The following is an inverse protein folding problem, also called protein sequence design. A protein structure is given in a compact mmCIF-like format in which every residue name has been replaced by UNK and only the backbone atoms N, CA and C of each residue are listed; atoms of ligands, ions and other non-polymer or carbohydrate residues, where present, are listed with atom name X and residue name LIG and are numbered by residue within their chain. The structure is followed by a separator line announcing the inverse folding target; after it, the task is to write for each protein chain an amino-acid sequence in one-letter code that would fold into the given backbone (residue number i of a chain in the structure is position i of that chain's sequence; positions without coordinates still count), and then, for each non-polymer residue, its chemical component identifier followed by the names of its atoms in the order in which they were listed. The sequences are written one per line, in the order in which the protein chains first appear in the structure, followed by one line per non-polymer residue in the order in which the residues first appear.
data_IF_412912764404
#
_entry.id   IF_412912764404
#
_cell.length_a   1.000
_cell.length_b   1.000
_cell.length_c   1.000
_cell.angle_alpha   90.00
_cell.angle_beta   90.00
_cell.angle_gamma   90.00
#
_symmetry.space_group_name_H-M   'P 1'
#
loop_
_entity.id
_entity.type
_entity.pdbx_description
1 polymer ?
#
# COMPACT_ATOMS: atom_id res chain seq x y z
N UNK A 1 -10.08 8.95 4.22
CA UNK A 1 -10.46 7.51 3.81
C UNK A 1 -10.10 7.30 2.47
N UNK A 2 -10.88 8.20 1.63
CA UNK A 2 -10.76 8.54 0.09
C UNK A 2 -9.84 8.30 -0.89
N UNK A 3 -8.83 9.36 0.28
CA UNK A 3 -7.24 9.43 -0.22
C UNK A 3 -6.27 8.43 -0.40
N UNK A 4 -6.75 7.23 0.74
CA UNK A 4 -6.15 6.09 0.86
C UNK A 4 -6.21 5.21 -0.05
N UNK A 5 -7.75 4.93 -0.23
CA UNK A 5 -8.16 3.70 -1.20
C UNK A 5 -8.10 4.43 -2.70
N UNK A 6 -8.00 5.62 -2.87
CA UNK A 6 -7.54 5.96 -4.26
C UNK A 6 -6.21 5.92 -4.78
N UNK A 7 -5.12 6.53 -3.60
CA UNK A 7 -3.77 6.09 -4.14
C UNK A 7 -3.62 4.61 -3.59
N UNK A 8 -3.72 3.69 -3.27
CA UNK A 8 -3.86 1.91 -3.31
C UNK A 8 -4.44 2.05 -4.84
N UNK A 9 -5.25 1.66 -5.24
CA UNK A 9 -5.58 1.58 -7.00
C UNK A 9 -4.55 2.33 -7.66
N UNK A 10 -4.75 3.43 -7.76
CA UNK A 10 -3.69 4.27 -8.62
C UNK A 10 -1.95 3.70 -8.52
N UNK A 11 -1.53 3.15 -6.94
CA UNK A 11 -0.44 2.59 -7.63
C UNK A 11 -0.68 1.42 -8.26
N UNK A 12 -1.53 0.28 -8.72
CA UNK A 12 -1.29 -0.62 -9.53
C UNK A 12 -1.87 -0.32 -10.79
N UNK A 13 -2.63 1.03 -10.95
CA UNK A 13 -2.44 1.69 -12.42
C UNK A 13 -1.16 2.44 -13.25
N UNK A 14 -0.11 2.88 -12.02
CA UNK A 14 0.85 2.98 -12.24
C UNK A 14 1.71 2.06 -13.58
N UNK A 15 1.88 0.94 -12.43
CA UNK A 15 2.73 -0.68 -12.58
C UNK A 15 1.74 -1.04 -13.49
N UNK A 16 0.72 -0.89 -14.44
CA UNK A 16 0.17 -1.34 -15.24
C UNK A 16 -0.22 -2.75 -15.05
N UNK A 17 -0.70 -3.00 -13.81
CA UNK A 17 -1.29 -4.32 -13.21
C UNK A 17 -2.66 -4.67 -12.56
N UNK A 18 -2.89 -3.25 -12.31
CA UNK A 18 -4.69 -3.03 -11.53
C UNK A 18 -5.09 -4.04 -12.78
N UNK A 19 -6.57 -4.93 -11.34
CA UNK A 19 -7.15 -6.18 -12.09
C UNK A 19 -8.84 -5.04 -11.70
N UNK A 20 -9.76 -6.05 -12.27
CA UNK A 20 -11.13 -5.64 -11.72
C UNK A 20 -11.25 -5.81 -10.39
N UNK A 21 -11.10 -6.66 -9.92
CA UNK A 21 -11.13 -6.77 -8.62
C UNK A 21 -10.43 -5.21 -7.22
N UNK A 22 -9.25 -5.10 -8.21
CA UNK A 22 -8.67 -3.42 -7.41
C UNK A 22 -9.87 -2.58 -7.44
N UNK A 23 -10.35 -2.30 -8.89
CA UNK A 23 -11.37 -1.13 -9.25
C UNK A 23 -13.08 -1.28 -8.15
N UNK A 24 -13.15 -3.01 -7.86
CA UNK A 24 -14.21 -3.45 -7.36
C UNK A 24 -14.15 -2.77 -5.76
N UNK A 25 -12.87 -3.06 -5.24
CA UNK A 25 -12.06 -2.86 -3.96
C UNK A 25 -12.04 -1.07 -3.43
N UNK A 26 -11.67 -0.65 -4.57
CA UNK A 26 -11.74 0.68 -4.21
C UNK A 26 -12.95 1.65 -4.06
N UNK A 27 -14.00 0.53 -5.34
CA UNK A 27 -16.09 1.16 -5.46
C UNK A 27 -16.14 1.08 -3.47
N UNK A 28 -16.18 -0.37 -3.16
CA UNK A 28 -16.69 -0.79 -2.02
C UNK A 28 -16.20 0.14 -1.08
N UNK A 29 -14.59 0.12 -0.83
CA UNK A 29 -14.61 1.35 0.18
C UNK A 29 -14.94 3.06 -0.09
N UNK A 30 -15.02 3.15 -1.13
CA UNK A 30 -15.39 4.72 -1.16
C UNK A 30 -17.14 4.63 -1.23
N UNK A 31 -17.53 3.77 -1.16
CA UNK A 31 -19.22 3.71 -0.28
C UNK A 31 -19.20 3.24 1.17
N UNK A 32 -18.34 2.52 1.24
CA UNK A 32 -18.21 2.93 3.14
C UNK A 32 -18.06 4.40 3.74
N UNK A 33 -17.20 5.44 2.69
CA UNK A 33 -17.04 6.46 3.48
C UNK A 33 -17.70 7.60 2.90
N UNK A 34 -19.09 7.01 1.98
CA UNK A 34 -20.39 7.39 2.50
C UNK A 34 -20.15 8.35 1.07
N UNK A 35 -19.25 8.07 0.12
CA UNK A 35 -19.15 8.51 -1.14
C UNK A 35 -20.10 8.22 -2.11
N UNK A 36 -21.01 8.96 -2.95
CA UNK A 36 -22.18 9.07 -3.38
C UNK A 36 -22.33 9.52 -4.85
N UNK A 37 -21.94 8.78 -6.02
CA UNK A 37 -21.86 9.47 -7.43
C UNK A 37 -22.55 8.04 -8.12
N UNK A 38 -23.16 8.36 -9.48
CA UNK A 38 -23.85 7.31 -10.70
C UNK A 38 -23.27 6.46 -10.64
N UNK A 39 -22.11 6.79 -11.09
CA UNK A 39 -20.69 5.96 -12.28
C UNK A 39 -20.00 4.95 -10.65
N UNK A 40 -20.30 5.28 -9.92
CA UNK A 40 -19.33 4.90 -8.35
C UNK A 40 -20.26 3.33 -8.22
N UNK A 41 -21.80 3.68 -8.33
CA UNK A 41 -23.03 2.59 -7.87
C UNK A 41 -22.56 1.79 -9.03
N UNK A 42 -22.57 1.81 -10.02
CA UNK A 42 -22.64 0.87 -11.62
C UNK A 42 -21.14 0.33 -10.97
N UNK A 43 -20.01 0.66 -10.76
CA UNK A 43 -18.47 0.15 -10.41
C UNK A 43 -19.29 -1.24 -9.74
N UNK A 44 -19.52 -0.62 -7.80
CA UNK A 44 -19.43 -1.41 -7.31
C UNK A 44 -20.88 -2.87 -7.29
N UNK A 45 -21.35 -2.75 -8.10
CA UNK A 45 -21.95 -3.34 -8.70
C UNK A 45 -22.06 -4.79 -9.94
N UNK A 46 -21.12 -3.82 -10.46
CA UNK A 46 -20.59 -4.26 -11.89
C UNK A 46 -19.77 -6.26 -11.20
N UNK A 47 -20.11 -7.44 -11.57
CA UNK A 47 -19.58 -8.60 -11.87
C UNK A 47 -18.35 -8.77 -12.26
N UNK A 48 -16.81 -9.70 -11.11
CA UNK A 48 -15.74 -9.41 -11.21
C UNK A 48 -15.58 -10.32 -12.79
N UNK A 49 -16.40 -11.02 -13.49
CA UNK A 49 -16.46 -11.49 -15.21
C UNK A 49 -15.87 -10.43 -16.31
N UNK A 50 -16.57 -9.41 -16.07
CA UNK A 50 -16.52 -8.34 -16.42
C UNK A 50 -15.56 -7.44 -17.46
N UNK A 51 -15.50 -7.21 -18.48
CA UNK A 51 -14.35 -6.52 -19.27
C UNK A 51 -13.83 -5.20 -18.43
N UNK A 52 -12.58 -5.55 -18.26
CA UNK A 52 -11.78 -4.43 -17.35
C UNK A 52 -11.84 -3.25 -17.95
N UNK A 53 -11.92 -2.77 -19.26
CA UNK A 53 -12.12 -1.55 -19.61
C UNK A 53 -13.33 -1.10 -19.41
N UNK A 54 -14.37 -1.77 -19.48
CA UNK A 54 -15.72 -1.05 -18.75
C UNK A 54 -15.36 -0.98 -17.10
N UNK A 55 -14.47 -1.11 -16.07
CA UNK A 55 -14.28 -0.93 -14.74
C UNK A 55 -13.07 0.50 -15.19
N UNK A 56 -12.70 0.60 -15.87
CA UNK A 56 -11.99 1.79 -16.32
C UNK A 56 -12.45 3.09 -16.45
N UNK A 57 -13.72 2.74 -17.45
CA UNK A 57 -14.66 3.76 -18.21
C UNK A 57 -15.58 4.10 -16.93
N UNK A 58 -15.71 3.43 -15.95
CA UNK A 58 -16.52 3.76 -14.95
C UNK A 58 -15.65 4.50 -13.13
N UNK A 59 -14.54 4.02 -13.49
CA UNK A 59 -13.85 4.79 -12.19
C UNK A 59 -13.39 5.94 -12.88
N UNK A 60 -13.00 6.06 -14.33
CA UNK A 60 -12.73 7.54 -14.77
C UNK A 60 -14.18 8.88 -14.64
N UNK A 61 -14.84 7.76 -15.15
CA UNK A 61 -16.05 8.55 -14.69
C UNK A 61 -16.11 9.14 -13.22
N UNK A 62 -16.41 8.25 -12.03
CA UNK A 62 -16.52 8.58 -10.93
C UNK A 62 -15.26 9.68 -10.42
N UNK A 63 -14.47 9.17 -10.49
CA UNK A 63 -13.04 10.30 -10.30
C UNK A 63 -13.77 11.56 -10.95
N UNK A 64 -14.43 11.63 -11.70
CA UNK A 64 -14.66 13.13 -12.03
C UNK A 64 -15.67 13.35 -11.73
N UNK A 65 -17.02 12.48 -10.97
CA UNK A 65 -18.00 13.07 -10.91
C UNK A 65 -17.80 13.12 -8.87
N UNK A 66 -17.08 12.68 -8.60
CA UNK A 66 -16.39 13.10 -7.16
C UNK A 66 -15.39 14.10 -7.09
N UNK A 67 -15.07 14.88 -8.03
CA UNK A 67 -13.66 15.57 -7.90
C UNK A 67 -12.39 15.22 -7.62
N UNK A 68 -12.24 13.73 -7.83
CA UNK A 68 -10.74 13.54 -6.93
C UNK A 68 -9.90 13.30 -8.08
N UNK A 69 -8.80 14.14 -7.96
CA UNK A 69 -7.33 14.43 -8.65
C UNK A 69 -6.54 13.11 -8.70
N UNK A 70 -5.91 12.74 -9.65
CA UNK A 70 -5.20 12.19 -9.46
C UNK A 70 -3.60 12.03 -8.81
N UNK A 71 -3.86 11.21 -7.82
CA UNK A 71 -2.47 11.22 -6.64
C UNK A 71 -0.91 10.92 -7.45
N UNK A 72 0.09 11.43 -7.39
CA UNK A 72 1.78 11.29 -7.79
C UNK A 72 1.69 9.54 -6.69
N UNK A 73 2.69 9.36 -7.92
CA UNK A 73 3.17 7.79 -7.56
C UNK A 73 3.98 7.70 -6.33
N UNK A 74 4.25 8.90 -5.67
CA UNK A 74 5.40 8.43 -4.62
C UNK A 74 4.31 8.94 -3.80
N UNK A 75 3.18 9.34 -3.27
CA UNK A 75 1.90 9.06 -2.59
C UNK A 75 1.56 7.82 -2.95
N UNK A 76 1.00 7.38 -3.82
CA UNK A 76 0.56 5.98 -4.01
C UNK A 76 1.18 4.74 -3.72
N UNK A 77 2.78 4.58 -3.71
CA UNK A 77 3.39 3.84 -3.03
C UNK A 77 3.90 4.01 -1.59
N UNK A 78 3.73 5.15 -1.04
CA UNK A 78 4.05 5.39 0.78
C UNK A 78 2.39 5.06 1.41
N UNK A 79 1.38 4.82 0.80
CA UNK A 79 -0.37 4.24 0.78
C UNK A 79 0.59 2.82 0.95
N UNK A 80 0.97 2.25 -0.16
CA UNK A 80 1.54 0.97 -0.10
C UNK A 80 2.24 0.14 0.98
N UNK A 81 3.37 1.47 1.25
CA UNK A 81 4.28 0.78 2.87
C UNK A 81 3.40 1.04 3.78
N UNK A 82 2.25 1.99 4.01
CA UNK A 82 1.46 1.63 5.09
C UNK A 82 0.65 0.49 5.31
N UNK A 83 -0.15 0.54 3.92
CA UNK A 83 -0.74 -1.19 3.99
C UNK A 83 0.00 -2.13 4.66
N UNK A 84 0.87 -2.27 3.87
CA UNK A 84 2.41 -3.65 4.30
C UNK A 84 2.64 -3.10 5.59
N UNK A 85 3.04 -1.99 6.43
CA UNK A 85 3.13 -2.02 7.66
C UNK A 85 2.02 -2.55 8.82
N UNK A 86 0.72 -2.14 8.14
CA UNK A 86 -0.38 -2.42 9.41
C UNK A 86 -0.94 -3.97 9.01
N UNK A 87 -0.17 -5.15 7.79
CA UNK A 87 -0.19 -6.27 7.56
C UNK A 87 0.73 -7.04 8.94
N UNK A 88 2.28 -6.24 8.85
CA UNK A 88 3.08 -6.37 10.22
C UNK A 88 2.44 -6.28 11.03
N UNK A 89 1.76 -5.33 11.59
CA UNK A 89 1.21 -4.65 13.17
C UNK A 89 0.52 -5.71 13.21
N UNK A 90 -0.92 -6.20 12.37
CA UNK A 90 -2.27 -6.87 12.77
C UNK A 90 -1.64 -8.28 12.63
N UNK A 91 -0.05 -8.53 12.60
CA UNK A 91 0.49 -10.05 12.21
C UNK A 91 -0.56 -11.05 10.96
N UNK A 92 -0.89 -10.44 10.07
CA UNK A 92 -1.50 -10.79 9.48
C UNK A 92 -0.53 -12.06 8.24
N UNK A 93 0.59 -11.44 8.17
CA UNK A 93 1.96 -11.95 6.92
C UNK A 93 3.16 -11.75 8.23
N UNK A 94 3.60 -12.79 7.06
CA UNK A 94 5.41 -13.17 8.01
C UNK A 94 6.67 -11.43 8.25
N UNK A 95 6.28 -10.98 8.82
CA UNK A 95 7.28 -9.62 8.87
C UNK A 95 8.64 -9.53 8.13
N UNK A 96 9.53 -10.75 7.53
CA UNK A 96 10.24 -10.80 6.45
C UNK A 96 10.13 -10.57 5.42
N UNK A 97 8.61 -11.01 5.08
CA UNK A 97 8.46 -11.03 3.45
C UNK A 97 7.92 -9.77 3.26
N UNK A 98 6.98 -9.19 4.09
CA UNK A 98 6.49 -7.62 3.99
C UNK A 98 7.67 -6.54 4.08
N UNK A 99 8.71 -6.93 4.80
CA UNK A 99 10.02 -6.12 4.94
C UNK A 99 10.59 -6.20 3.15
N UNK A 100 10.83 -7.12 3.51
CA UNK A 100 10.91 -7.26 1.39
C UNK A 100 10.26 -6.39 0.44
N UNK A 101 9.35 -6.69 0.35
CA UNK A 101 8.13 -6.09 -0.07
C UNK A 101 8.22 -4.21 -0.38
N UNK A 102 8.26 -3.91 0.93
CA UNK A 102 8.25 -2.60 1.71
C UNK A 102 9.68 -1.78 0.99
N UNK A 103 10.88 -2.80 0.82
CA UNK A 103 12.27 -2.30 0.31
C UNK A 103 12.36 -2.29 -1.08
N UNK A 104 11.84 -3.43 -2.10
CA UNK A 104 11.00 -2.89 -3.54
C UNK A 104 10.18 -1.80 -3.30
N UNK A 105 9.06 -1.72 -3.04
CA UNK A 105 8.20 -0.10 -3.24
C UNK A 105 9.04 0.94 -2.60
N UNK A 106 10.05 1.10 -1.69
CA UNK A 106 11.57 2.25 -1.46
C UNK A 106 12.27 2.22 -2.77
N UNK A 107 12.66 1.38 -3.36
CA UNK A 107 13.07 1.26 -4.51
C UNK A 107 12.16 2.25 -5.88
N UNK A 108 10.93 1.64 -5.70
CA UNK A 108 10.43 2.34 -6.79
C UNK A 108 10.51 4.06 -6.70
N UNK A 109 10.53 4.65 -5.68
CA UNK A 109 10.68 5.79 -5.37
C UNK A 109 11.68 6.34 -5.47
N UNK A 110 12.90 5.96 -5.69
CA UNK A 110 14.10 6.07 -5.32
C UNK A 110 14.70 6.30 -3.78
N UNK A 111 14.84 5.64 -3.15
CA UNK A 111 15.06 5.60 -1.95
C UNK A 111 14.73 6.92 -1.49
N UNK A 112 13.47 7.08 -0.67
CA UNK A 112 13.69 8.40 -0.10
C UNK A 112 14.49 8.33 1.47
N UNK A 113 14.88 9.47 1.81
CA UNK A 113 15.65 9.37 3.12
C UNK A 113 14.80 8.93 4.70
N UNK A 114 13.65 8.94 5.11
CA UNK A 114 12.80 8.36 5.61
C UNK A 114 12.48 7.63 5.77
N UNK A 115 12.54 6.35 4.47
CA UNK A 115 12.55 5.01 4.05
C UNK A 115 13.92 4.27 4.52
N UNK A 116 14.81 5.39 4.14
CA UNK A 116 16.11 4.19 4.85
C UNK A 116 16.32 3.33 5.72
N UNK A 117 15.19 2.99 7.31
CA UNK A 117 15.27 2.27 7.85
C UNK A 117 14.99 0.83 7.48
N UNK A 118 14.18 0.94 6.27
CA UNK A 118 13.78 -0.41 5.81
C UNK A 118 14.98 -1.10 4.94
N UNK A 119 15.66 -0.34 4.29
CA UNK A 119 16.78 -0.74 3.53
C UNK A 119 17.23 -1.35 4.64
N UNK A 120 18.08 -1.34 5.74
CA UNK A 120 18.75 -1.48 6.83
C UNK A 120 18.12 -2.52 7.39
N UNK A 121 16.40 -2.51 7.10
CA UNK A 121 15.83 -3.79 7.97
C UNK A 121 15.63 -4.80 6.89
N UNK A 122 15.91 -4.81 5.44
CA UNK A 122 16.22 -5.44 4.41
C UNK A 122 17.52 -6.37 4.38
N UNK A 123 18.66 -5.59 4.11
CA UNK A 123 19.91 -6.02 4.91
C UNK A 123 20.19 -6.78 6.07
N UNK A 124 19.50 -6.41 7.01
CA UNK A 124 19.11 -7.51 8.37
C UNK A 124 18.69 -8.83 8.16
N UNK A 125 17.70 -8.71 7.09
CA UNK A 125 17.51 -9.98 7.15
C UNK A 125 18.28 -11.03 5.99
N UNK A 126 18.47 -10.58 5.18
CA UNK A 126 19.66 -10.87 4.29
C UNK A 126 20.72 -11.65 5.07
N UNK A 127 21.59 -10.39 5.76
CA UNK A 127 22.61 -11.02 6.77
C UNK A 127 21.83 -12.56 8.25
N UNK A 128 20.88 -12.16 7.97
CA UNK A 128 20.45 -13.94 8.97
C UNK A 128 20.41 -15.18 8.40
N UNK A 129 20.25 -14.91 6.76
CA UNK A 129 20.66 -15.88 5.61
C UNK A 129 22.37 -16.31 5.20
N UNK A 130 22.85 -15.51 5.30
CA UNK A 130 24.02 -15.42 4.48
C UNK A 130 25.35 -15.26 5.18
N UNK A 131 25.07 -14.08 6.53
CA UNK A 131 26.23 -14.65 7.29
C UNK A 131 26.86 -15.69 8.22
N UNK A 132 27.82 -15.66 8.27
CA UNK A 132 28.50 -16.88 9.21
C UNK A 132 28.05 -17.01 10.41
N UNK A 133 27.70 -17.63 11.53
CA UNK A 133 26.70 -18.11 13.07
C UNK A 133 26.81 -16.79 13.75
N UNK A 134 28.90 -16.23 13.72
CA UNK A 134 28.58 -15.36 14.66
C UNK A 134 28.55 -13.92 14.27
N UNK A 135 28.36 -14.31 13.10
CA UNK A 135 28.07 -12.69 12.92
C UNK A 135 26.63 -12.32 12.52
N UNK A 136 25.95 -13.32 12.80
CA UNK A 136 23.97 -13.35 12.43
C UNK A 136 23.53 -12.55 12.95
N UNK A 137 23.02 -11.88 13.01
CA UNK A 137 21.64 -11.07 13.88
C UNK A 137 20.55 -12.13 14.74
N UNK A 138 20.10 -11.30 15.64
CA UNK A 138 19.50 -12.67 16.51
C UNK A 138 17.71 -12.41 15.40
N UNK A 139 17.15 -13.31 15.27
CA UNK A 139 16.03 -13.27 13.96
C UNK A 139 14.75 -12.62 14.81
N UNK A 140 14.88 -12.60 16.46
CA UNK A 140 13.61 -11.91 17.01
C UNK A 140 13.78 -10.77 17.36
N UNK A 141 15.17 -10.18 17.74
CA UNK A 141 15.24 -8.98 17.63
C UNK A 141 15.50 -7.79 16.72
N UNK A 142 14.85 -8.86 15.23
CA UNK A 142 15.50 -8.08 13.71
C UNK A 142 13.25 -8.06 13.93
N UNK A 143 12.70 -9.26 14.03
CA UNK A 143 11.64 -8.94 14.04
C UNK A 143 10.77 -7.92 15.14
N UNK A 144 11.19 -7.82 16.54
CA UNK A 144 10.78 -7.09 17.32
C UNK A 144 11.15 -5.64 16.84
N UNK A 145 12.25 -5.13 15.83
CA UNK A 145 12.26 -4.10 15.29
C UNK A 145 11.15 -3.37 14.17
N UNK A 146 11.27 -4.43 13.36
CA UNK A 146 10.48 -4.62 11.51
C UNK A 146 9.31 -4.54 12.68
N UNK A 147 8.66 -4.54 13.33
CA UNK A 147 7.19 -4.76 14.20
C UNK A 147 7.13 -3.44 14.94
N UNK A 148 8.58 -2.87 15.26
CA UNK A 148 8.33 -1.30 16.07
C UNK A 148 8.22 -0.56 15.00
N UNK A 149 9.21 -0.37 14.05
CA UNK A 149 9.12 0.54 12.69
C UNK A 149 7.83 0.61 11.96
N UNK A 150 7.14 -0.62 11.38
CA UNK A 150 5.54 -0.81 11.12
C UNK A 150 4.63 0.22 11.84
N UNK A 151 4.95 -0.06 13.58
CA UNK A 151 3.85 0.68 14.61
C UNK A 151 4.13 1.99 14.23
N UNK A 152 5.64 2.97 14.29
CA UNK A 152 5.96 4.21 14.04
C UNK A 152 5.55 4.43 12.81
N UNK A 153 5.87 4.11 11.43
CA UNK A 153 5.21 4.63 10.38
C UNK A 153 4.06 4.90 9.96
N UNK A 154 3.19 3.82 10.52
CA UNK A 154 1.48 3.90 10.69
C UNK A 154 1.06 5.19 11.81
N UNK A 155 1.62 5.35 12.48
CA UNK A 155 1.48 6.50 13.47
C UNK A 155 1.43 7.62 13.27
N UNK A 156 2.58 7.38 12.56
CA UNK A 156 3.36 9.39 11.60
C UNK A 156 2.49 9.67 10.84
N UNK A 157 1.85 8.24 9.93
CA UNK A 157 0.77 8.60 9.00
C UNK A 157 -0.61 9.45 9.12
N UNK A 158 -1.17 8.95 10.52
CA UNK A 158 -2.76 9.02 11.30
C UNK A 158 -2.07 10.55 11.66
N UNK A 159 -0.83 10.87 12.32
CA UNK A 159 -0.96 12.28 12.55
C UNK A 159 -1.40 13.26 11.14
N UNK A 160 -0.32 12.97 10.75
CA UNK A 160 -0.29 13.52 8.81
C UNK A 160 -1.40 14.26 8.36
N UNK A 161 -2.63 12.98 8.49
CA UNK A 161 -3.69 13.17 8.33
C UNK A 161 -4.54 13.75 9.20
N UNK A 162 -4.62 14.03 9.97
CA UNK A 162 -5.50 14.87 10.99
C UNK A 162 -5.44 16.55 10.89
N UNK A 163 -3.75 17.53 9.86
CA UNK A 163 -3.53 18.63 9.64
C UNK A 163 -4.51 18.91 8.23
#
# INVERSE_FOLDING_TARGET
MIIRATRAVFYMIHKGNATTLDYLKWACRMMEDDQESKSLYMLASMEESENIFKYQDYFNRSLSELGITIPDFEDCAREIIRELCLEIVNKTRDPFEVTRDIFKVTIEIDYPADLSVWINLDDGIDRITYDDEYYRPDERELKEQIELEAKNYSAAQDVENIR
#
